data_IF_736114425643
#
_entry.id   IF_736114425643
#
_cell.length_a   1.000
_cell.length_b   1.000
_cell.length_c   1.000
_cell.angle_alpha   90.00
_cell.angle_beta   90.00
_cell.angle_gamma   90.00
#
_symmetry.space_group_name_H-M   'P 1'
#
loop_
_entity.id
_entity.type
_entity.pdbx_description
1 polymer ?
#
# COMPACT_ATOMS: atom_id res chain seq x y z
N UNK A 1 -12.80 9.13 14.37
CA UNK A 1 -11.95 8.55 14.02
C UNK A 1 -12.23 7.28 12.99
N UNK A 2 -11.83 7.00 11.67
CA UNK A 2 -12.40 5.78 11.20
C UNK A 2 -12.43 4.14 11.91
N UNK A 3 -13.24 4.26 11.72
CA UNK A 3 -13.19 2.10 12.45
C UNK A 3 -13.92 1.04 11.39
N UNK A 4 -12.89 0.56 11.16
CA UNK A 4 -12.81 -0.31 10.24
C UNK A 4 -13.96 -1.41 10.16
N UNK A 5 -14.45 -1.52 10.87
CA UNK A 5 -15.93 -2.78 11.66
C UNK A 5 -16.90 -1.86 11.35
N UNK A 6 -17.28 -0.67 12.00
CA UNK A 6 -18.21 0.17 11.86
C UNK A 6 -18.26 0.49 9.64
N UNK A 7 -17.79 0.38 9.14
CA UNK A 7 -17.60 0.63 7.73
C UNK A 7 -18.09 -0.53 7.21
N UNK A 8 -17.59 -2.14 7.70
CA UNK A 8 -17.52 -3.09 6.93
C UNK A 8 -19.42 -3.48 7.39
N UNK A 9 -19.97 -3.14 8.60
CA UNK A 9 -21.25 -3.35 8.84
C UNK A 9 -21.91 -2.37 7.77
N UNK A 10 -21.44 -0.79 7.96
CA UNK A 10 -22.22 0.01 6.72
C UNK A 10 -22.24 -0.61 5.34
N UNK A 11 -21.51 -1.10 4.94
CA UNK A 11 -21.15 -1.64 3.60
C UNK A 11 -22.54 -2.60 3.42
N UNK A 12 -22.47 -3.81 4.71
CA UNK A 12 -22.85 -4.57 4.61
C UNK A 12 -24.24 -4.45 4.81
N UNK A 13 -25.09 -3.62 5.34
CA UNK A 13 -26.29 -2.82 5.61
C UNK A 13 -26.85 -2.55 3.92
N UNK A 14 -26.01 -1.41 3.18
CA UNK A 14 -26.36 -0.87 2.47
C UNK A 14 -26.44 -1.86 0.97
N UNK A 15 -25.71 -2.99 1.45
CA UNK A 15 -25.57 -4.00 0.11
C UNK A 15 -27.08 -5.07 0.73
N UNK A 16 -27.12 -4.68 1.55
CA UNK A 16 -28.64 -6.17 1.97
C UNK A 16 -30.18 -4.84 1.44
N UNK A 17 -29.78 -3.16 1.55
CA UNK A 17 -30.45 -2.67 1.03
C UNK A 17 -30.55 -2.81 -0.55
N UNK A 18 -28.88 -2.56 -1.16
CA UNK A 18 -29.45 -3.31 -2.87
C UNK A 18 -30.16 -4.04 -3.67
N UNK A 19 -30.10 -5.32 -2.70
CA UNK A 19 -30.33 -7.27 -2.96
C UNK A 19 -32.04 -6.91 -2.61
N UNK A 20 -32.21 -6.09 -1.35
CA UNK A 20 -33.82 -6.20 -1.48
C UNK A 20 -34.24 -5.66 -2.40
N UNK A 21 -33.79 -4.11 -2.78
CA UNK A 21 -34.85 -3.52 -4.14
C UNK A 21 -34.66 -3.76 -5.21
N UNK A 22 -33.25 -4.73 -5.49
CA UNK A 22 -33.59 -5.53 -6.62
C UNK A 22 -34.10 -6.80 -6.78
N UNK A 23 -34.31 -7.77 -5.46
CA UNK A 23 -35.49 -8.49 -5.73
C UNK A 23 -36.94 -8.10 -5.04
N UNK A 24 -37.41 -7.10 -6.09
CA UNK A 24 -38.81 -6.16 -5.28
C UNK A 24 -39.96 -7.70 -4.80
N UNK A 25 -39.87 -7.73 -3.67
CA UNK A 25 -40.83 -8.89 -3.19
C UNK A 25 -42.41 -8.10 -3.03
N UNK A 26 -42.95 -8.15 -3.44
CA UNK A 26 -44.39 -7.31 -3.01
C UNK A 26 -44.89 -7.62 -1.63
N UNK A 27 -45.02 -8.88 -1.32
CA UNK A 27 -45.75 -8.74 -0.27
C UNK A 27 -44.48 -8.56 1.34
N UNK A 28 -45.43 -7.71 1.83
CA UNK A 28 -44.11 -7.19 3.01
C UNK A 28 -43.82 -8.84 4.40
N UNK A 29 -44.46 -9.07 4.32
CA UNK A 29 -43.84 -10.10 5.69
C UNK A 29 -43.21 -11.03 4.58
N UNK A 30 -43.18 -11.69 3.56
CA UNK A 30 -41.96 -12.17 2.93
C UNK A 30 -40.76 -11.40 2.68
N UNK A 31 -40.93 -9.84 2.11
CA UNK A 31 -40.10 -8.89 1.98
C UNK A 31 -39.06 -8.67 3.18
N UNK A 32 -39.70 -8.56 4.77
CA UNK A 32 -39.03 -8.65 5.91
C UNK A 32 -38.48 -9.58 6.51
N UNK A 33 -38.60 -10.88 6.06
CA UNK A 33 -38.17 -12.06 6.28
C UNK A 33 -36.98 -12.55 5.42
N UNK A 34 -37.04 -12.45 4.00
CA UNK A 34 -35.34 -11.67 3.62
C UNK A 34 -34.93 -11.25 3.59
N UNK A 35 -35.36 -10.11 3.87
CA UNK A 35 -34.31 -8.97 4.94
C UNK A 35 -33.46 -9.27 5.83
N UNK A 36 -34.20 -10.18 6.73
CA UNK A 36 -33.75 -10.53 8.37
C UNK A 36 -32.85 -12.07 7.93
N UNK A 37 -33.05 -12.70 6.75
CA UNK A 37 -32.64 -13.72 6.21
C UNK A 37 -31.30 -13.26 5.59
N UNK A 38 -31.11 -12.31 4.87
CA UNK A 38 -29.76 -11.73 4.73
C UNK A 38 -29.19 -11.00 5.56
N UNK A 39 -29.51 -10.82 6.77
CA UNK A 39 -28.35 -10.59 7.96
C UNK A 39 -28.22 -11.64 8.69
N UNK A 40 -28.75 -12.89 8.48
CA UNK A 40 -28.00 -13.40 9.27
C UNK A 40 -26.67 -13.94 9.44
N UNK A 41 -26.04 -13.99 10.09
CA UNK A 41 -23.98 -14.57 10.38
C UNK A 41 -23.52 -15.50 9.13
N UNK A 42 -22.92 -15.15 8.32
CA UNK A 42 -22.72 -15.80 6.25
C UNK A 42 -23.57 -15.81 5.52
N UNK A 43 -24.64 -14.95 5.39
CA UNK A 43 -25.39 -15.29 4.50
C UNK A 43 -24.66 -14.36 2.75
N UNK A 44 -24.35 -13.12 3.61
CA UNK A 44 -23.45 -12.55 2.52
C UNK A 44 -22.48 -12.43 2.51
N UNK A 45 -22.00 -12.32 3.87
CA UNK A 45 -20.50 -12.21 4.24
C UNK A 45 -20.27 -12.69 5.35
N UNK A 46 -19.10 -13.46 5.47
CA UNK A 46 -18.03 -13.97 6.96
C UNK A 46 -16.81 -12.72 7.48
N UNK A 47 -16.76 -12.17 8.74
CA UNK A 47 -16.32 -11.42 9.56
C UNK A 47 -16.63 -10.16 9.41
N UNK A 48 -16.19 -8.99 10.04
CA UNK A 48 -14.60 -8.41 8.68
C UNK A 48 -13.43 -9.37 9.94
N UNK A 49 -12.70 -10.07 8.92
CA UNK A 49 -11.71 -10.41 9.58
C UNK A 49 -9.96 -9.70 9.89
N UNK A 50 -9.31 -9.29 10.63
CA UNK A 50 -8.23 -8.90 10.36
C UNK A 50 -7.01 -9.43 10.23
N UNK A 51 -6.50 -9.05 9.47
CA UNK A 51 -4.89 -9.60 9.04
C UNK A 51 -4.28 -8.33 9.07
N UNK A 52 -3.10 -8.92 9.51
CA UNK A 52 -1.89 -8.33 10.29
C UNK A 52 -0.75 -8.67 9.35
N UNK A 53 0.08 -7.89 8.60
CA UNK A 53 1.05 -8.12 7.93
C UNK A 53 2.44 -7.27 8.82
N UNK A 54 3.51 -8.13 8.68
CA UNK A 54 4.74 -7.70 9.35
C UNK A 54 5.24 -6.31 8.47
N UNK A 55 5.66 -5.41 9.31
CA UNK A 55 6.31 -4.21 8.36
C UNK A 55 7.97 -4.79 7.71
N UNK A 56 7.78 -4.07 6.71
CA UNK A 56 9.19 -4.21 5.94
C UNK A 56 10.38 -3.75 6.45
N UNK A 57 10.98 -4.42 6.62
CA UNK A 57 12.80 -4.39 7.13
C UNK A 57 12.38 -2.83 6.51
N UNK A 58 13.41 -2.17 7.10
CA UNK A 58 14.50 -0.90 6.79
C UNK A 58 15.82 -0.70 6.55
N UNK A 59 16.56 -1.45 6.07
CA UNK A 59 18.12 -0.72 5.20
C UNK A 59 18.15 0.49 6.07
N UNK A 60 19.03 1.53 5.33
CA UNK A 60 19.83 2.82 5.30
C UNK A 60 18.99 3.36 4.29
N UNK A 61 19.65 4.69 4.60
CA UNK A 61 18.56 5.53 4.06
C UNK A 61 19.90 5.83 2.61
N UNK A 62 18.97 7.08 2.00
CA UNK A 62 19.90 7.42 0.39
C UNK A 62 21.40 8.08 0.97
N UNK A 63 20.94 9.34 2.43
CA UNK A 63 22.06 9.64 2.75
C UNK A 63 22.99 9.36 3.37
N UNK A 64 23.00 8.27 4.20
CA UNK A 64 24.03 6.85 4.43
C UNK A 64 24.58 6.01 3.24
N UNK A 65 23.70 5.76 2.13
CA UNK A 65 24.58 5.39 1.19
C UNK A 65 25.22 6.29 0.10
N UNK A 66 25.00 7.53 0.43
CA UNK A 66 26.02 8.94 -0.52
C UNK A 66 27.15 8.84 0.61
N UNK A 67 26.96 8.72 2.01
CA UNK A 67 28.49 9.26 2.30
C UNK A 67 29.01 7.57 2.33
N UNK A 68 28.67 6.82 2.34
CA UNK A 68 29.33 5.35 2.11
C UNK A 68 30.15 5.38 0.77
N UNK A 69 29.97 6.35 -0.13
CA UNK A 69 30.09 6.05 -1.98
C UNK A 69 29.31 5.46 -2.76
N UNK A 70 28.04 4.56 -1.84
CA UNK A 70 26.93 3.59 -2.90
C UNK A 70 26.31 4.16 -3.50
N UNK A 71 25.74 5.75 -3.24
CA UNK A 71 24.72 6.41 -4.17
C UNK A 71 25.58 8.12 -4.52
N UNK A 72 24.96 8.54 -5.78
CA UNK A 72 25.58 9.56 -6.15
C UNK A 72 25.59 10.68 -5.11
N UNK A 73 26.18 11.78 -4.91
CA UNK A 73 26.18 12.49 -4.03
C UNK A 73 25.10 13.85 -4.37
N UNK A 74 24.73 13.93 -6.33
CA UNK A 74 23.52 14.64 -6.62
C UNK A 74 22.37 14.50 -6.39
N UNK A 75 21.95 13.51 -5.47
CA UNK A 75 20.75 13.15 -4.79
C UNK A 75 20.31 14.44 -3.95
N UNK A 76 21.05 15.12 -3.17
CA UNK A 76 21.13 16.27 -2.53
C UNK A 76 20.43 17.62 -3.47
N UNK A 77 20.91 17.33 -4.55
CA UNK A 77 20.18 18.45 -5.56
C UNK A 77 18.88 18.22 -5.81
N UNK A 78 18.15 16.97 -5.86
CA UNK A 78 16.85 16.51 -5.85
C UNK A 78 15.82 16.54 -4.93
N UNK A 79 16.58 16.88 -3.60
CA UNK A 79 15.61 17.33 -2.36
C UNK A 79 14.69 18.46 -2.79
N UNK A 80 13.80 18.87 -3.76
CA UNK A 80 13.00 20.30 -3.75
C UNK A 80 12.42 20.32 -2.55
N UNK A 81 12.01 21.08 -2.18
CA UNK A 81 10.45 21.51 -1.44
C UNK A 81 9.40 21.76 -1.91
N UNK A 82 8.15 20.63 -2.15
CA UNK A 82 7.00 20.48 -2.78
C UNK A 82 5.89 21.65 -1.57
N UNK A 83 4.72 22.05 -2.05
CA UNK A 83 4.22 23.39 -1.74
C UNK A 83 3.18 23.27 -0.09
N UNK A 84 3.42 21.39 0.07
CA UNK A 84 2.89 21.05 1.32
C UNK A 84 3.68 20.81 2.52
N UNK A 85 5.14 21.42 2.55
CA UNK A 85 6.12 21.06 3.44
C UNK A 85 7.00 19.62 3.14
N UNK A 86 6.19 18.61 2.34
CA UNK A 86 7.51 17.68 2.29
C UNK A 86 8.30 17.54 1.23
N UNK A 87 9.11 16.80 1.36
CA UNK A 87 10.56 16.85 0.28
C UNK A 87 10.05 16.09 -1.17
N UNK A 88 10.11 16.42 -2.37
CA UNK A 88 10.26 15.46 -3.48
C UNK A 88 10.89 14.35 -3.36
N UNK A 89 12.14 14.20 -2.83
CA UNK A 89 13.03 13.07 -2.16
C UNK A 89 13.53 13.22 -0.64
N UNK A 90 13.06 11.84 -0.37
CA UNK A 90 13.17 12.47 1.55
C UNK A 90 14.72 11.11 1.21
N UNK A 91 15.80 12.01 1.00
CA UNK A 91 17.09 10.77 1.45
C UNK A 91 17.20 10.41 2.81
N UNK A 92 16.83 11.21 3.67
CA UNK A 92 16.81 10.60 5.31
C UNK A 92 15.70 9.69 5.41
N UNK A 93 14.98 9.51 4.78
CA UNK A 93 14.02 8.22 4.89
C UNK A 93 14.93 6.90 4.71
N UNK A 94 14.68 6.29 6.00
CA UNK A 94 15.54 4.73 5.08
C UNK A 94 14.79 3.76 4.65
N UNK A 95 15.37 3.12 3.44
CA UNK A 95 14.50 2.49 2.63
C UNK A 95 14.62 1.09 2.84
N UNK A 96 13.26 0.66 2.31
CA UNK A 96 13.06 -0.92 2.60
C UNK A 96 14.24 -1.40 1.84
N UNK A 97 14.89 -2.83 2.92
CA UNK A 97 15.45 -3.43 2.78
C UNK A 97 15.80 -3.78 1.21
N UNK A 98 14.89 -4.55 0.68
CA UNK A 98 14.63 -4.87 -0.76
C UNK A 98 15.35 -3.72 -2.05
N UNK A 99 14.96 -2.56 -1.62
CA UNK A 99 15.38 -1.28 -2.48
C UNK A 99 16.51 -1.07 -2.29
N UNK A 100 17.41 -1.12 -0.96
CA UNK A 100 18.49 -1.02 -0.65
C UNK A 100 19.59 -1.89 -1.46
N UNK A 101 18.82 -3.12 -1.97
CA UNK A 101 19.59 -4.44 -2.32
C UNK A 101 19.42 -4.42 -3.71
N UNK A 102 18.31 -3.75 -4.03
CA UNK A 102 18.32 -3.35 -5.70
C UNK A 102 19.16 -2.44 -6.13
N UNK A 103 19.44 -1.35 -5.24
CA UNK A 103 20.64 -0.22 -5.68
C UNK A 103 22.13 -0.85 -5.95
N UNK A 104 22.45 -1.28 -4.83
CA UNK A 104 23.63 -2.13 -4.03
C UNK A 104 23.99 -3.50 -5.54
N UNK A 105 22.92 -4.28 -6.09
CA UNK A 105 23.05 -4.94 -7.00
C UNK A 105 22.93 -4.18 -8.38
N UNK A 106 22.67 -3.39 -8.77
CA UNK A 106 22.49 -2.73 -9.91
C UNK A 106 23.44 -1.73 -10.54
N UNK A 107 24.08 -1.44 -9.27
CA UNK A 107 25.87 -0.78 -9.12
C UNK A 107 27.11 -1.62 -9.22
N UNK A 108 26.41 -2.96 -9.47
CA UNK A 108 27.60 -4.15 -9.50
C UNK A 108 27.20 -4.72 -11.08
N UNK A 109 26.34 -3.93 -11.83
CA UNK A 109 26.39 -4.67 -13.10
C UNK A 109 24.98 -5.90 -13.11
N UNK A 110 24.55 -5.93 -12.20
CA UNK A 110 23.62 -7.19 -11.78
C UNK A 110 22.43 -7.24 -12.46
N UNK A 111 21.42 -8.13 -13.11
CA UNK A 111 20.21 -7.70 -13.49
C UNK A 111 19.32 -8.36 -11.96
N UNK A 112 18.00 -7.63 -11.94
CA UNK A 112 17.29 -7.91 -10.97
C UNK A 112 15.78 -8.54 -10.75
N UNK A 113 15.32 -9.62 -9.95
CA UNK A 113 14.08 -9.28 -10.19
C UNK A 113 13.68 -9.07 -8.87
N UNK A 114 12.89 -8.23 -8.83
CA UNK A 114 11.85 -8.00 -7.34
C UNK A 114 10.62 -8.23 -7.02
N UNK A 115 10.63 -9.35 -6.25
CA UNK A 115 9.05 -9.89 -6.00
C UNK A 115 8.96 -9.59 -4.55
N UNK A 116 8.08 -9.07 -4.35
CA UNK A 116 7.27 -8.22 -3.07
C UNK A 116 5.70 -8.33 -2.73
N UNK A 117 5.28 -8.49 -1.56
CA UNK A 117 3.99 -7.94 -1.91
C UNK A 117 3.29 -6.08 -2.21
N UNK A 118 2.48 -6.07 -2.11
CA UNK A 118 1.75 -5.30 -2.99
C UNK A 118 1.79 -3.80 -1.60
N UNK A 119 2.07 -2.57 -2.54
CA UNK A 119 2.26 -1.29 -1.27
C UNK A 119 3.92 -1.28 -0.66
N UNK A 120 5.03 -2.15 -1.12
CA UNK A 120 6.27 -2.40 -0.73
C UNK A 120 7.29 -1.71 -1.10
N UNK A 121 6.69 -0.53 -1.61
CA UNK A 121 7.90 0.49 -3.02
C UNK A 121 8.16 -0.17 -3.91
N UNK A 122 7.97 -1.12 -4.66
CA UNK A 122 8.88 -1.63 -5.43
C UNK A 122 8.86 -0.92 -7.05
N UNK A 123 8.53 -0.14 -7.31
CA UNK A 123 8.84 0.92 -8.01
C UNK A 123 10.28 1.50 -7.65
N UNK A 124 10.34 1.96 -6.31
CA UNK A 124 11.82 2.70 -5.95
C UNK A 124 13.08 1.63 -6.25
N UNK A 125 12.54 0.29 -6.05
CA UNK A 125 13.53 -0.56 -6.70
C UNK A 125 14.71 -0.03 -7.73
N UNK A 126 13.66 0.04 -9.05
CA UNK A 126 14.03 0.28 -10.26
C UNK A 126 14.10 2.04 -10.48
N UNK A 127 13.47 2.73 -10.09
CA UNK A 127 13.60 4.02 -9.95
C UNK A 127 14.95 4.60 -9.55
N UNK A 128 15.10 4.80 -8.20
CA UNK A 128 16.19 5.22 -7.27
C UNK A 128 17.29 4.11 -8.01
N UNK A 129 18.08 3.40 -9.00
CA UNK A 129 19.16 2.90 -9.70
C UNK A 129 19.02 3.51 -10.56
N UNK A 130 17.71 4.00 -11.55
CA UNK A 130 18.08 4.97 -12.57
C UNK A 130 18.52 5.83 -12.15
N UNK A 131 17.89 6.95 -11.54
CA UNK A 131 18.15 7.82 -11.25
C UNK A 131 19.74 7.72 -10.87
N UNK A 132 20.27 6.99 -10.13
CA UNK A 132 21.76 6.94 -9.41
C UNK A 132 22.32 6.52 -10.71
N UNK A 133 21.91 5.99 -11.33
CA UNK A 133 22.74 6.13 -13.06
C UNK A 133 22.85 6.99 -13.75
N UNK A 134 21.72 8.07 -13.66
CA UNK A 134 21.42 9.30 -14.77
C UNK A 134 22.58 10.68 -13.64
N UNK A 135 22.71 10.44 -12.51
CA UNK A 135 23.38 11.24 -11.72
C UNK A 135 24.81 11.04 -11.62
N UNK A 136 25.37 10.06 -12.46
CA UNK A 136 27.23 9.56 -12.36
C UNK A 136 27.77 10.18 -13.63
#
# INVERSE_FOLDING_TARGET
>A
MFSPITAADNIKDEFIGYISTLFHISDKDYAAQFAAALREEGAIAKGPYLDVSDSYKTGKSLAQMIEEGEASSLFHSLEGDIPDGEKEIQINRGLYLHQERALRKTNKGKNLIVTTGTGSGKTECFIIPIINHLLQ
#
